data_IF_430964537029
#
_entry.id   IF_430964537029
#
_cell.length_a   1.000
_cell.length_b   1.000
_cell.length_c   1.000
_cell.angle_alpha   90.00
_cell.angle_beta   90.00
_cell.angle_gamma   90.00
#
_symmetry.space_group_name_H-M   'P 1'
#
loop_
_entity.id
_entity.type
_entity.pdbx_description
1 polymer ?
#
# COMPACT_ATOMS: atom_id res chain seq x y z
N UNK A 1 -1.15 20.51 89.52
CA UNK A 1 -1.95 21.25 88.86
C UNK A 1 -1.43 21.77 87.97
N UNK A 2 -0.85 21.06 86.57
CA UNK A 2 -1.80 21.74 85.36
C UNK A 2 -1.35 23.46 85.30
N UNK A 3 -0.47 23.73 83.84
CA UNK A 3 -0.64 23.16 82.58
C UNK A 3 0.55 24.12 82.21
N UNK A 4 1.36 23.39 80.75
CA UNK A 4 0.95 22.89 79.81
C UNK A 4 2.02 24.30 78.35
N UNK A 5 2.64 23.76 78.21
CA UNK A 5 3.10 23.67 76.10
C UNK A 5 3.44 25.28 76.06
N UNK A 6 4.06 25.31 74.95
CA UNK A 6 4.18 25.50 73.39
C UNK A 6 5.43 25.42 72.83
N UNK A 7 5.45 24.35 71.91
CA UNK A 7 6.22 23.67 71.32
C UNK A 7 6.10 24.41 69.84
N UNK A 8 7.05 25.29 68.75
CA UNK A 8 6.51 25.36 67.63
C UNK A 8 7.37 24.74 66.61
N UNK A 9 7.34 23.81 66.18
CA UNK A 9 8.04 22.90 65.00
C UNK A 9 7.09 23.39 63.90
N UNK A 10 7.81 23.91 62.90
CA UNK A 10 7.45 24.21 61.97
C UNK A 10 7.09 22.54 60.25
N UNK A 11 6.27 22.02 60.58
CA UNK A 11 6.54 21.24 59.37
C UNK A 11 5.66 21.91 58.16
N UNK A 12 6.62 21.76 57.06
CA UNK A 12 5.93 22.49 55.47
C UNK A 12 5.77 20.72 54.61
N UNK A 13 4.58 20.43 54.76
CA UNK A 13 3.77 19.60 54.02
C UNK A 13 3.24 20.21 52.95
N UNK A 14 3.54 20.55 51.83
CA UNK A 14 2.60 20.69 50.76
C UNK A 14 2.53 19.80 49.60
N UNK A 15 1.24 19.46 50.32
CA UNK A 15 0.27 18.48 49.55
C UNK A 15 -0.52 19.18 48.09
N UNK A 16 -0.27 19.44 46.99
CA UNK A 16 -1.35 20.28 46.40
C UNK A 16 -2.03 18.65 45.43
N UNK A 17 -3.02 18.28 46.17
CA UNK A 17 -3.86 17.33 45.65
C UNK A 17 -5.72 18.50 45.64
N UNK A 18 -5.76 19.16 44.02
CA UNK A 18 -6.86 19.44 43.56
C UNK A 18 -7.33 18.05 42.45
N UNK A 19 -8.53 17.67 43.07
CA UNK A 19 -9.13 16.83 42.19
C UNK A 19 -9.90 17.56 42.04
N UNK A 20 -10.80 18.04 40.64
CA UNK A 20 -12.16 18.69 40.59
C UNK A 20 -12.54 17.18 39.60
N UNK A 21 -14.20 16.55 40.03
CA UNK A 21 -14.70 15.92 39.28
C UNK A 21 -15.63 15.74 38.06
N UNK A 22 -15.75 15.23 36.79
CA UNK A 22 -16.60 14.70 36.41
C UNK A 22 -17.72 16.16 35.52
N UNK A 23 -16.57 15.62 34.04
CA UNK A 23 -17.43 16.00 33.03
C UNK A 23 -17.05 15.02 31.92
N UNK A 24 -17.94 14.02 31.54
CA UNK A 24 -17.52 13.31 30.86
C UNK A 24 -17.68 13.89 29.17
N UNK A 25 -16.16 14.15 28.48
CA UNK A 25 -16.38 14.51 27.19
C UNK A 25 -15.45 13.08 26.97
N UNK A 26 -15.93 12.39 25.95
CA UNK A 26 -15.21 11.58 25.49
C UNK A 26 -13.95 12.32 24.96
N UNK A 27 -12.95 11.96 25.45
CA UNK A 27 -11.55 12.19 24.49
C UNK A 27 -11.34 10.93 23.67
N UNK A 28 -12.19 11.01 22.69
CA UNK A 28 -12.23 10.08 21.22
C UNK A 28 -10.74 10.33 21.22
N UNK A 29 -9.87 9.25 21.09
CA UNK A 29 -8.46 9.14 20.88
C UNK A 29 -8.18 9.67 19.39
N UNK A 30 -7.59 10.43 19.40
CA UNK A 30 -7.35 10.86 18.00
C UNK A 30 -7.34 10.08 16.85
N UNK A 31 -8.29 9.56 16.12
CA UNK A 31 -7.95 8.80 15.11
C UNK A 31 -7.61 9.64 13.91
N UNK A 32 -6.68 10.19 14.34
CA UNK A 32 -6.14 10.71 12.75
C UNK A 32 -5.66 9.83 12.17
N UNK A 33 -6.52 8.82 11.31
CA UNK A 33 -6.71 8.10 10.31
C UNK A 33 -7.46 8.58 9.51
N UNK A 34 -6.31 8.61 8.09
CA UNK A 34 -7.09 9.13 6.80
C UNK A 34 -8.02 8.28 6.01
N UNK A 35 -8.76 7.97 6.97
CA UNK A 35 -9.98 7.20 6.22
C UNK A 35 -10.35 7.59 4.64
N UNK A 36 -9.88 8.39 4.16
CA UNK A 36 -10.69 8.78 2.43
C UNK A 36 -9.45 8.07 1.61
N UNK A 37 -8.22 7.67 2.07
CA UNK A 37 -7.45 6.85 0.78
C UNK A 37 -7.19 5.66 1.04
N UNK A 38 -7.61 4.54 1.55
CA UNK A 38 -7.03 3.31 1.87
C UNK A 38 -8.23 2.43 0.85
N UNK A 39 -7.46 1.25 0.30
CA UNK A 39 -7.54 0.60 -0.68
C UNK A 39 -8.88 -0.66 0.12
N UNK A 40 -9.78 -0.69 -0.20
CA UNK A 40 -10.60 -2.18 0.49
C UNK A 40 -10.90 -3.08 -0.75
N UNK A 41 -10.48 -4.05 0.36
CA UNK A 41 -10.53 -5.47 0.03
C UNK A 41 -12.04 -6.02 -0.63
N UNK A 42 -12.02 -6.27 -1.80
CA UNK A 42 -14.04 -6.58 -2.64
C UNK A 42 -14.11 -7.72 -1.23
N UNK A 43 -15.36 -7.84 -2.14
CA UNK A 43 -16.15 -9.39 -1.09
C UNK A 43 -15.79 -10.55 -1.59
N UNK A 44 -15.10 -10.67 -2.62
CA UNK A 44 -14.84 -11.77 -3.38
C UNK A 44 -13.08 -12.33 -2.87
N UNK A 45 -12.98 -11.77 -2.35
CA UNK A 45 -11.05 -11.21 -1.71
C UNK A 45 -10.08 -10.23 -2.22
N UNK A 46 -10.82 -10.71 -3.75
CA UNK A 46 -9.49 -9.40 -4.38
C UNK A 46 -9.49 -8.13 -3.89
N UNK A 47 -7.79 -7.82 -4.04
CA UNK A 47 -7.11 -6.37 -3.94
C UNK A 47 -6.65 -6.03 -5.12
N UNK A 48 -7.51 -4.35 -5.40
CA UNK A 48 -6.98 -4.42 -6.69
C UNK A 48 -6.15 -2.97 -5.97
N UNK A 49 -4.68 -2.94 -6.60
CA UNK A 49 -4.34 -1.57 -6.21
C UNK A 49 -3.57 -1.02 -7.88
N UNK A 50 -4.22 -0.03 -7.81
CA UNK A 50 -3.91 0.77 -9.20
C UNK A 50 -3.19 2.36 -8.90
N UNK A 51 -1.87 2.15 -9.73
CA UNK A 51 -0.93 2.94 -9.55
C UNK A 51 -1.91 4.22 -9.56
N UNK A 52 -2.53 4.93 -10.07
CA UNK A 52 -3.41 6.61 -9.84
C UNK A 52 -3.14 6.42 -7.92
N UNK A 53 -4.12 5.37 -7.45
CA UNK A 53 -3.98 5.87 -6.07
C UNK A 53 -3.15 5.49 -5.18
N UNK A 54 -1.62 5.32 -5.85
CA UNK A 54 -0.53 5.08 -4.90
C UNK A 54 0.14 6.33 -4.98
N UNK A 55 1.26 6.35 -3.62
CA UNK A 55 2.16 6.91 -3.40
C UNK A 55 3.46 6.87 -3.86
N UNK A 56 3.89 7.32 -4.87
CA UNK A 56 4.71 6.79 -5.91
C UNK A 56 6.35 7.54 -5.71
N UNK A 57 7.44 6.88 -5.88
CA UNK A 57 8.89 7.60 -5.89
C UNK A 57 9.19 6.97 -7.58
N UNK A 58 9.91 8.11 -8.17
CA UNK A 58 10.25 7.38 -9.68
C UNK A 58 11.55 8.35 -9.67
N UNK A 59 12.39 7.61 -10.26
CA UNK A 59 13.42 8.29 -10.69
C UNK A 59 13.43 7.82 -12.14
N UNK A 60 13.72 8.70 -13.18
CA UNK A 60 14.05 8.26 -14.61
C UNK A 60 15.54 8.02 -14.83
N UNK A 61 16.61 8.35 -14.31
CA UNK A 61 18.17 8.10 -14.36
C UNK A 61 17.85 6.92 -14.00
N UNK A 62 17.88 6.32 -12.49
CA UNK A 62 18.13 4.95 -12.33
C UNK A 62 16.70 4.34 -11.72
N UNK A 63 15.75 4.06 -12.37
CA UNK A 63 14.49 3.42 -12.11
C UNK A 63 14.54 1.87 -11.75
N UNK A 64 15.66 1.43 -11.64
CA UNK A 64 15.31 0.12 -10.59
C UNK A 64 14.88 0.12 -9.50
N UNK A 65 14.56 1.49 -8.78
CA UNK A 65 14.52 1.51 -7.07
C UNK A 65 12.92 2.80 -7.06
N UNK A 66 12.35 2.60 -8.43
CA UNK A 66 11.13 3.27 -8.15
C UNK A 66 10.14 2.36 -7.70
N UNK A 67 8.90 2.98 -6.98
CA UNK A 67 8.65 2.36 -5.75
C UNK A 67 7.06 2.83 -5.55
N UNK A 68 6.51 2.35 -5.33
CA UNK A 68 4.38 2.46 -5.42
C UNK A 68 4.11 1.56 -4.15
N UNK A 69 3.13 2.89 -3.17
CA UNK A 69 2.64 2.35 -2.05
C UNK A 69 1.60 2.63 -1.70
N UNK A 70 0.78 1.57 -0.92
CA UNK A 70 -0.72 1.77 -0.78
C UNK A 70 -0.91 1.08 0.63
N UNK A 71 -2.11 1.93 1.04
CA UNK A 71 -2.44 1.04 2.32
C UNK A 71 -4.00 0.74 1.77
N UNK A 72 -3.96 -0.63 2.57
CA UNK A 72 -5.34 -1.81 2.23
C UNK A 72 -5.59 -2.53 3.19
N UNK A 73 -7.30 -2.30 3.63
CA UNK A 73 -8.04 -2.88 4.22
C UNK A 73 -8.39 -4.38 3.81
N UNK A 74 -7.47 -5.35 4.55
CA UNK A 74 -8.14 -6.74 4.14
C UNK A 74 -8.86 -7.18 5.45
N UNK A 75 -9.90 -7.47 4.56
CA UNK A 75 -11.00 -8.37 5.65
C UNK A 75 -10.77 -10.04 5.68
N UNK A 76 -10.43 -10.40 4.73
CA UNK A 76 -10.08 -11.99 4.80
C UNK A 76 -8.89 -12.39 4.67
N UNK A 77 -8.23 -12.99 5.60
CA UNK A 77 -7.03 -13.83 4.95
C UNK A 77 -7.48 -15.13 3.99
N UNK A 78 -6.02 -15.42 3.61
CA UNK A 78 -5.87 -16.30 2.57
C UNK A 78 -4.44 -16.76 2.13
N UNK A 79 -4.61 -17.16 0.80
CA UNK A 79 -3.76 -17.45 -0.07
C UNK A 79 -3.91 -16.73 -1.49
N UNK A 80 -3.55 -15.89 -1.69
CA UNK A 80 -3.34 -14.85 -3.29
C UNK A 80 -2.39 -14.82 -3.79
N UNK A 81 -2.99 -14.94 -5.34
CA UNK A 81 -2.07 -15.25 -6.21
C UNK A 81 -1.57 -13.71 -7.19
N UNK A 82 -0.52 -13.25 -6.74
CA UNK A 82 -0.26 -12.00 -7.38
C UNK A 82 0.04 -11.89 -9.23
N UNK A 83 -0.67 -10.89 -9.21
CA UNK A 83 -0.56 -10.70 -10.38
C UNK A 83 -0.27 -8.85 -10.96
N UNK A 84 0.73 -8.77 -11.89
CA UNK A 84 0.59 -7.35 -12.30
C UNK A 84 -0.32 -7.22 -13.94
N UNK A 85 -0.34 -5.68 -13.54
CA UNK A 85 -1.22 -5.41 -14.92
C UNK A 85 0.00 -4.52 -15.77
N UNK A 86 0.15 -4.29 -16.98
CA UNK A 86 1.13 -3.99 -17.68
C UNK A 86 0.61 -3.40 -19.15
N UNK A 87 0.62 -1.95 -19.36
CA UNK A 87 0.38 -1.09 -20.46
C UNK A 87 1.96 -1.90 -21.40
N UNK A 88 1.38 -2.20 -22.60
CA UNK A 88 2.28 -2.51 -23.90
C UNK A 88 1.91 -2.13 -24.94
N UNK A 89 2.82 -1.65 -25.84
CA UNK A 89 2.91 -2.08 -27.46
C UNK A 89 3.37 -3.51 -27.73
N UNK A 90 4.47 -4.62 -27.09
CA UNK A 90 4.77 -4.94 -27.30
C UNK A 90 4.01 -6.13 -26.37
N UNK A 91 3.38 -7.37 -27.24
CA UNK A 91 2.63 -8.65 -26.68
C UNK A 91 3.55 -9.57 -26.35
N UNK A 92 4.75 -9.96 -26.91
CA UNK A 92 5.74 -11.17 -26.74
C UNK A 92 7.06 -10.78 -25.88
N UNK A 93 7.34 -9.64 -25.63
CA UNK A 93 8.49 -9.27 -24.41
C UNK A 93 8.41 -7.61 -23.80
N UNK A 94 7.78 -7.53 -22.09
CA UNK A 94 7.27 -6.85 -21.81
C UNK A 94 8.72 -5.86 -21.18
N UNK A 95 9.93 -6.26 -21.82
CA UNK A 95 11.21 -5.77 -21.76
C UNK A 95 11.72 -5.21 -20.27
N UNK A 96 10.85 -5.56 -18.92
CA UNK A 96 11.59 -5.71 -17.69
C UNK A 96 13.17 -6.06 -17.57
N UNK A 97 13.60 -5.69 -17.10
CA UNK A 97 14.99 -5.31 -16.91
C UNK A 97 15.42 -5.88 -15.52
N UNK A 98 14.89 -5.92 -14.56
CA UNK A 98 14.80 -6.65 -13.60
C UNK A 98 13.81 -7.06 -12.95
N UNK A 99 13.31 -8.03 -12.13
CA UNK A 99 12.28 -8.39 -11.63
C UNK A 99 11.04 -7.33 -10.47
N UNK A 100 9.95 -7.52 -10.35
CA UNK A 100 8.88 -6.87 -9.69
C UNK A 100 9.41 -7.56 -8.22
N UNK A 101 9.48 -6.84 -7.58
CA UNK A 101 9.08 -6.87 -5.92
C UNK A 101 7.99 -6.42 -5.46
N UNK A 102 7.23 -6.99 -4.63
CA UNK A 102 6.12 -6.77 -4.17
C UNK A 102 6.31 -7.22 -2.57
N UNK A 103 6.04 -6.35 -1.38
CA UNK A 103 5.67 -6.61 -0.54
C UNK A 103 4.50 -6.42 0.27
N UNK A 104 4.04 -7.27 1.39
CA UNK A 104 2.94 -6.86 2.20
C UNK A 104 3.24 -7.18 3.58
N UNK A 105 3.73 -5.78 4.27
CA UNK A 105 4.24 -5.90 5.71
C UNK A 105 5.37 -6.76 5.57
N UNK A 106 6.14 -7.65 6.29
CA UNK A 106 7.43 -8.81 6.57
C UNK A 106 7.34 -9.56 5.21
N UNK A 107 6.65 -9.86 4.28
CA UNK A 107 6.26 -11.25 3.28
C UNK A 107 6.47 -10.10 2.11
N UNK A 108 7.59 -10.87 0.97
CA UNK A 108 8.01 -10.52 -0.08
C UNK A 108 7.92 -11.78 -0.89
N UNK A 109 7.31 -11.44 -2.32
CA UNK A 109 7.43 -12.18 -3.69
C UNK A 109 8.37 -10.99 -4.71
N UNK A 110 9.15 -12.02 -5.49
CA UNK A 110 9.43 -10.92 -6.27
C UNK A 110 9.63 -12.03 -7.88
N UNK A 111 9.35 -11.29 -8.81
CA UNK A 111 9.02 -12.46 -10.12
C UNK A 111 9.33 -11.54 -11.14
N UNK A 112 9.43 -12.05 -12.35
CA UNK A 112 10.21 -12.02 -13.77
C UNK A 112 8.70 -11.71 -14.36
N UNK A 113 8.26 -10.59 -14.83
CA UNK A 113 6.70 -10.24 -15.68
C UNK A 113 6.85 -10.99 -17.52
N UNK A 114 5.79 -11.49 -17.45
CA UNK A 114 6.06 -12.20 -18.69
C UNK A 114 4.36 -11.94 -19.14
N UNK A 115 4.20 -12.01 -20.70
CA UNK A 115 2.88 -11.71 -21.41
C UNK A 115 2.23 -13.23 -20.88
N UNK A 116 1.33 -13.11 -19.74
CA UNK A 116 0.51 -14.94 -19.61
C UNK A 116 -0.65 -14.65 -19.82
N UNK A 117 -1.06 -13.46 -19.75
CA UNK A 117 -2.60 -12.90 -20.57
C UNK A 117 -2.73 -11.77 -21.28
N UNK A 118 -3.26 -11.62 -22.14
CA UNK A 118 -3.08 -10.42 -23.53
C UNK A 118 -4.68 -10.24 -23.50
N UNK A 119 -5.17 -8.92 -23.30
CA UNK A 119 -6.13 -8.20 -23.50
C UNK A 119 -6.26 -7.12 -24.82
N UNK A 120 -6.22 -7.48 -26.11
CA UNK A 120 -6.10 -6.26 -27.28
C UNK A 120 -7.45 -5.26 -27.08
N UNK A 121 -8.78 -5.71 -26.66
CA UNK A 121 -9.18 -4.80 -26.44
C UNK A 121 -9.80 -4.07 -25.27
N UNK A 122 -8.64 -4.02 -24.47
CA UNK A 122 -9.12 -3.48 -23.15
C UNK A 122 -9.42 -2.03 -22.89
N UNK A 123 -10.02 -1.78 -21.90
CA UNK A 123 -10.53 -0.10 -21.53
C UNK A 123 -9.49 0.74 -20.82
N UNK A 124 -9.11 -0.01 -20.34
CA UNK A 124 -7.42 -0.09 -19.13
C UNK A 124 -6.63 0.98 -19.58
N UNK A 125 -6.60 0.74 -20.77
CA UNK A 125 -5.32 1.26 -22.00
C UNK A 125 -6.07 2.02 -22.92
N UNK A 126 -5.13 3.06 -23.75
CA UNK A 126 -5.43 3.04 -24.64
C UNK A 126 -4.92 2.57 -25.92
N UNK A 127 -5.17 3.05 -26.87
CA UNK A 127 -4.46 2.57 -28.44
C UNK A 127 -3.41 3.36 -28.84
N UNK A 128 -2.67 2.83 -29.17
CA UNK A 128 -2.37 1.54 -29.40
C UNK A 128 -1.74 0.89 -28.12
N UNK A 129 -1.96 0.63 -27.53
CA UNK A 129 -1.27 -0.21 -26.00
C UNK A 129 -2.16 -1.04 -25.90
N UNK A 130 -1.75 -2.53 -25.47
CA UNK A 130 -2.67 -3.52 -24.96
C UNK A 130 -2.17 -3.60 -23.38
N UNK A 131 -3.07 -4.15 -22.95
CA UNK A 131 -3.21 -4.55 -21.58
C UNK A 131 -3.00 -6.16 -21.67
N UNK A 132 -1.72 -6.32 -20.82
CA UNK A 132 -0.70 -7.47 -20.50
C UNK A 132 -0.34 -8.03 -18.70
N UNK A 133 -1.71 -9.09 -18.42
CA UNK A 133 -1.11 -9.48 -17.17
C UNK A 133 0.03 -10.61 -16.69
N UNK A 134 0.58 -10.47 -15.58
CA UNK A 134 1.63 -11.01 -15.56
C UNK A 134 1.40 -11.85 -13.98
N UNK A 135 1.83 -13.24 -14.19
CA UNK A 135 1.54 -14.11 -12.78
C UNK A 135 2.87 -14.02 -12.20
N UNK A 136 3.01 -13.08 -11.14
CA UNK A 136 4.40 -13.18 -10.41
C UNK A 136 4.63 -14.63 -9.49
N UNK A 137 3.55 -15.16 -8.62
CA UNK A 137 3.59 -15.96 -7.77
C UNK A 137 2.59 -15.85 -7.01
N UNK A 138 2.52 -16.51 -5.19
CA UNK A 138 1.74 -16.78 -4.84
C UNK A 138 2.14 -15.78 -3.36
N UNK A 139 1.08 -15.56 -2.31
CA UNK A 139 1.13 -15.20 -1.01
C UNK A 139 0.30 -15.39 -0.23
N UNK A 140 0.98 -15.59 1.26
CA UNK A 140 -0.31 -15.99 2.79
C UNK A 140 -0.45 -14.77 2.90
N UNK A 141 -1.71 -14.03 3.29
CA UNK A 141 -1.87 -12.99 3.89
C UNK A 141 -2.47 -13.66 4.98
N UNK A 142 -1.78 -13.50 6.35
CA UNK A 142 -2.05 -14.50 7.61
C UNK A 142 -3.89 -13.34 8.11
N UNK A 143 -2.97 -12.31 8.55
CA UNK A 143 -4.35 -11.34 9.27
C UNK A 143 -5.32 -10.38 8.30
N UNK A 144 -6.06 -10.00 9.12
CA UNK A 144 -7.06 -8.89 8.63
C UNK A 144 -6.88 -7.54 9.04
N UNK A 145 -7.08 -6.20 8.69
CA UNK A 145 -6.81 -5.24 9.33
C UNK A 145 -5.94 -4.60 8.20
N UNK A 146 -5.55 -3.34 8.53
CA UNK A 146 -4.69 -2.03 7.65
C UNK A 146 -3.25 -2.77 7.22
N UNK A 147 -3.23 -2.82 6.33
CA UNK A 147 -1.76 -3.25 5.53
C UNK A 147 -1.09 -2.82 4.60
N UNK A 148 0.34 -2.08 4.63
CA UNK A 148 1.06 -1.71 3.56
C UNK A 148 1.52 -2.31 2.49
N UNK A 149 1.18 -2.03 1.39
CA UNK A 149 1.32 -3.14 0.32
C UNK A 149 2.85 -1.99 -0.30
N UNK A 150 4.17 -2.57 -0.93
CA UNK A 150 4.79 -1.83 -1.61
C UNK A 150 5.35 -2.54 -2.41
N UNK A 151 5.58 -1.99 -4.09
CA UNK A 151 5.86 -2.50 -5.05
C UNK A 151 7.18 -1.88 -5.89
N UNK A 152 8.45 -2.54 -5.87
CA UNK A 152 9.42 -1.71 -6.76
C UNK A 152 9.65 -2.26 -8.15
N UNK A 153 9.81 -1.94 -8.82
CA UNK A 153 9.96 -1.91 -10.63
C UNK A 153 10.58 -0.92 -11.26
N UNK A 154 11.14 -0.79 -12.28
CA UNK A 154 11.33 -0.40 -13.04
C UNK A 154 10.32 0.68 -14.33
N UNK A 155 9.64 -0.11 -14.07
CA UNK A 155 8.15 0.47 -14.98
C UNK A 155 7.68 0.89 -14.05
N UNK A 156 7.52 1.46 -12.90
CA UNK A 156 6.60 2.66 -12.23
C UNK A 156 7.39 3.93 -13.02
N UNK A 157 6.14 4.50 -13.59
CA UNK A 157 6.47 5.69 -14.27
C UNK A 157 5.91 7.31 -13.25
N UNK A 158 6.34 8.04 -13.68
CA UNK A 158 6.04 9.30 -13.12
C UNK A 158 4.12 9.40 -13.52
N UNK A 159 3.48 10.03 -12.25
CA UNK A 159 1.90 10.68 -12.68
C UNK A 159 1.97 11.05 -14.27
N UNK A 160 3.07 12.16 -14.24
CA UNK A 160 2.39 13.14 -15.25
C UNK A 160 3.57 12.94 -16.65
N UNK A 161 4.03 11.55 -16.82
CA UNK A 161 4.49 10.85 -17.81
C UNK A 161 3.70 10.48 -18.83
N UNK A 162 3.42 11.20 -19.87
CA UNK A 162 2.48 11.15 -20.82
C UNK A 162 2.23 9.81 -22.02
N UNK A 163 1.16 9.69 -22.29
CA UNK A 163 1.08 8.65 -23.50
C UNK A 163 1.56 9.19 -24.62
N UNK A 164 2.04 10.56 -24.87
CA UNK A 164 2.43 10.58 -25.68
C UNK A 164 4.11 10.73 -25.83
N UNK A 165 4.89 10.99 -24.73
CA UNK A 165 6.58 10.78 -24.02
C UNK A 165 6.30 8.93 -24.34
N UNK A 166 5.67 8.28 -23.67
CA UNK A 166 5.96 6.64 -24.24
C UNK A 166 5.27 6.44 -25.57
N UNK A 167 4.74 6.93 -26.46
CA UNK A 167 4.68 6.56 -27.86
C UNK A 167 6.01 6.73 -28.64
N UNK A 168 6.53 7.83 -28.04
CA UNK A 168 8.15 7.84 -28.91
C UNK A 168 9.21 6.84 -28.70
N UNK A 169 8.98 6.37 -27.32
CA UNK A 169 9.53 5.30 -27.02
C UNK A 169 9.67 4.03 -27.58
N UNK A 170 10.61 3.11 -28.20
CA UNK A 170 10.47 1.84 -29.40
C UNK A 170 9.64 0.85 -28.10
N UNK A 171 9.81 0.84 -26.99
CA UNK A 171 9.33 -0.31 -26.12
C UNK A 171 9.35 0.25 -25.02
N UNK A 172 8.24 1.11 -24.33
CA UNK A 172 7.65 1.20 -23.04
C UNK A 172 6.65 0.39 -22.72
N UNK A 173 6.60 -0.67 -22.10
CA UNK A 173 5.66 -1.26 -21.26
C UNK A 173 6.00 0.07 -20.02
N UNK A 174 4.46 -0.20 -19.35
CA UNK A 174 4.36 0.33 -17.74
C UNK A 174 3.51 -0.21 -17.08
N UNK A 175 4.00 -0.26 -15.50
CA UNK A 175 2.76 -1.06 -14.72
C UNK A 175 1.45 0.06 -14.73
N UNK A 176 0.64 -0.65 -14.23
CA UNK A 176 -0.67 0.23 -14.31
C UNK A 176 -1.55 -0.47 -13.09
N UNK A 177 -1.18 -1.65 -12.36
CA UNK A 177 -1.69 -2.52 -10.91
C UNK A 177 -1.50 -3.01 -11.33
N UNK A 178 -1.53 -3.73 -9.29
CA UNK A 178 -0.97 -5.23 -9.16
C UNK A 178 -2.30 -5.68 -8.39
N UNK A 179 -2.72 -6.62 -8.53
CA UNK A 179 -3.66 -7.24 -7.58
C UNK A 179 -3.32 -8.50 -7.08
N UNK A 180 -4.27 -9.22 -5.85
CA UNK A 180 -3.84 -10.34 -5.04
C UNK A 180 -5.55 -10.68 -5.46
N UNK A 181 -5.78 -11.68 -6.20
CA UNK A 181 -6.64 -12.75 -6.15
C UNK A 181 -6.53 -14.02 -5.34
N UNK A 182 -7.75 -14.28 -4.55
CA UNK A 182 -8.15 -15.61 -3.61
C UNK A 182 -7.61 -16.39 -4.89
N UNK A 183 -6.45 -17.50 -3.82
CA UNK A 183 -6.40 -18.74 -4.58
C UNK A 183 -7.33 -19.70 -4.13
N UNK A 184 -8.42 -20.30 -5.69
CA UNK A 184 -9.39 -21.11 -5.47
C UNK A 184 -9.14 -22.29 -4.65
N UNK A 185 -8.97 -23.01 -3.60
CA UNK A 185 -9.53 -24.20 -3.45
C UNK A 185 -9.82 -25.63 -3.87
N UNK A 186 -9.30 -26.04 -4.95
CA UNK A 186 -9.99 -27.17 -5.41
C UNK A 186 -10.61 -28.25 -4.67
#
# INVERSE_FOLDING_TARGET
>A
MRKSTFVWTTIISMSLLFSCNSSTVNRESANRHNSSNEILQKEDGTISLNLEKADCYSDMVNPSSNTAEWSVVVSKAGRYNVWLSSATKDTTDLKYKNNVLVSVQDKRIEGHPNCDKIFLDSKDVSYPYYRCDSFIGSMYIQDTGVFNVQVISEKILPKDYSDAEMATSASISRLLSVSFTPEKRN
#
